data_IF_470596336419
#
_entry.id   IF_470596336419
#
_cell.length_a   1.000
_cell.length_b   1.000
_cell.length_c   1.000
_cell.angle_alpha   90.00
_cell.angle_beta   90.00
_cell.angle_gamma   90.00
#
_symmetry.space_group_name_H-M   'P 1'
#
loop_
_entity.id
_entity.type
_entity.pdbx_description
1 polymer ?
#
# COMPACT_ATOMS: atom_id res chain seq x y z
N UNK A 1 -12.54 41.28 -8.12
CA UNK A 1 -12.11 40.53 -6.60
C UNK A 1 -13.11 39.27 -6.84
N UNK A 2 -12.25 38.24 -7.71
CA UNK A 2 -13.13 37.55 -7.80
C UNK A 2 -12.37 35.79 -7.78
N UNK A 3 -11.16 36.16 -7.67
CA UNK A 3 -10.28 34.90 -8.13
C UNK A 3 -9.44 33.76 -6.79
N UNK A 4 -9.58 34.58 -5.24
CA UNK A 4 -9.80 33.62 -4.53
C UNK A 4 -11.16 32.74 -4.16
N UNK A 5 -11.94 32.60 -4.55
CA UNK A 5 -13.19 31.63 -4.15
C UNK A 5 -13.02 30.56 -5.05
N UNK A 6 -12.71 30.50 -5.97
CA UNK A 6 -12.98 28.95 -7.22
C UNK A 6 -11.51 28.36 -6.57
N UNK A 7 -10.68 28.92 -6.42
CA UNK A 7 -9.30 27.96 -5.77
C UNK A 7 -9.48 27.33 -4.14
N UNK A 8 -9.98 28.16 -3.30
CA UNK A 8 -10.99 27.40 -2.03
C UNK A 8 -11.73 26.40 -2.68
N UNK A 9 -12.72 26.56 -3.48
CA UNK A 9 -13.39 25.29 -3.66
C UNK A 9 -12.91 24.10 -4.03
N UNK A 10 -12.11 24.40 -5.03
CA UNK A 10 -11.04 23.27 -6.12
C UNK A 10 -10.54 22.36 -4.78
N UNK A 11 -9.93 22.97 -3.67
CA UNK A 11 -9.00 22.55 -2.86
C UNK A 11 -10.12 21.49 -1.75
N UNK A 12 -10.89 21.84 -1.47
CA UNK A 12 -11.86 21.46 -0.73
C UNK A 12 -12.83 20.17 -1.57
N UNK A 13 -12.89 20.28 -2.59
CA UNK A 13 -13.23 19.01 -3.00
C UNK A 13 -12.58 17.68 -3.34
N UNK A 14 -10.95 17.76 -4.04
CA UNK A 14 -9.82 16.79 -3.80
C UNK A 14 -9.62 16.67 -2.37
N UNK A 15 -10.32 16.96 -1.19
CA UNK A 15 -9.38 16.37 -0.10
C UNK A 15 -10.64 15.77 0.57
N UNK A 16 -11.80 15.90 -0.21
CA UNK A 16 -13.17 15.13 0.63
C UNK A 16 -12.64 13.83 -0.06
N UNK A 17 -12.28 14.14 -1.12
CA UNK A 17 -12.27 12.91 -2.35
C UNK A 17 -11.35 11.77 -2.01
N UNK A 18 -10.25 12.40 -1.39
CA UNK A 18 -8.68 11.41 -0.78
C UNK A 18 -9.06 10.89 0.40
N UNK A 19 -10.07 11.57 1.26
CA UNK A 19 -10.09 11.15 2.53
C UNK A 19 -11.56 9.56 2.66
N UNK A 20 -12.38 10.28 1.67
CA UNK A 20 -13.32 9.02 0.93
C UNK A 20 -12.89 7.71 0.58
N UNK A 21 -11.84 7.92 -0.23
CA UNK A 21 -11.64 7.25 -0.83
C UNK A 21 -10.27 6.27 0.11
N UNK A 22 -9.56 6.62 1.03
CA UNK A 22 -8.58 5.73 1.80
C UNK A 22 -8.96 4.78 2.14
N UNK A 23 -9.81 4.84 3.28
CA UNK A 23 -10.18 4.08 4.42
C UNK A 23 -11.15 2.89 3.75
N UNK A 24 -11.66 3.23 2.51
CA UNK A 24 -12.24 1.65 1.86
C UNK A 24 -10.91 1.08 1.00
N UNK A 25 -9.77 1.85 0.06
CA UNK A 25 -8.95 1.05 -0.18
C UNK A 25 -7.70 0.49 0.76
N UNK A 26 -7.70 1.07 2.32
CA UNK A 26 -7.11 0.28 3.29
C UNK A 26 -7.62 -0.96 4.19
N UNK A 27 -8.84 -0.79 4.02
CA UNK A 27 -9.64 -1.81 4.78
C UNK A 27 -10.00 -2.87 3.52
N UNK A 28 -9.84 -2.97 2.47
CA UNK A 28 -10.16 -3.58 1.11
C UNK A 28 -8.53 -4.61 1.41
N UNK A 29 -7.30 -3.56 1.46
CA UNK A 29 -6.23 -4.04 0.99
C UNK A 29 -5.73 -4.71 2.59
N UNK A 30 -6.22 -4.34 4.08
CA UNK A 30 -5.66 -5.45 4.87
C UNK A 30 -6.61 -6.45 4.99
N UNK A 31 -7.62 -6.31 4.94
CA UNK A 31 -8.66 -7.58 4.79
C UNK A 31 -7.81 -9.04 3.88
N UNK A 32 -7.58 -8.19 2.57
CA UNK A 32 -7.30 -9.52 2.24
C UNK A 32 -5.67 -9.79 2.27
N UNK A 33 -4.82 -8.86 2.56
CA UNK A 33 -4.04 -9.23 3.52
C UNK A 33 -3.98 -10.39 4.39
N UNK A 34 -4.78 -9.78 5.74
CA UNK A 34 -5.07 -11.09 6.91
C UNK A 34 -6.19 -12.17 6.40
N UNK A 35 -6.65 -12.76 4.86
CA UNK A 35 -6.63 -13.92 4.41
C UNK A 35 -5.73 -14.42 3.90
N UNK A 36 -4.65 -13.81 2.96
CA UNK A 36 -3.36 -14.57 2.05
C UNK A 36 -2.73 -14.68 3.46
N UNK A 37 -2.56 -14.14 4.32
CA UNK A 37 -1.66 -14.47 5.63
C UNK A 37 -1.84 -16.05 6.26
N UNK A 38 -3.56 -16.08 6.00
CA UNK A 38 -4.06 -17.24 6.94
C UNK A 38 -3.87 -18.15 5.87
N UNK A 39 -3.90 -18.43 4.57
CA UNK A 39 -3.75 -19.02 3.52
C UNK A 39 -2.15 -19.55 4.04
N UNK A 40 -1.56 -18.83 2.85
CA UNK A 40 -0.49 -19.19 3.57
C UNK A 40 0.62 -19.74 4.13
N UNK A 41 0.04 -19.36 5.90
CA UNK A 41 0.22 -20.03 6.81
C UNK A 41 -0.23 -21.35 6.83
N UNK A 42 -1.25 -21.68 6.87
CA UNK A 42 -2.10 -22.89 6.56
C UNK A 42 -1.24 -23.89 5.69
N UNK A 43 -0.78 -23.10 4.54
CA UNK A 43 -0.30 -24.17 3.51
C UNK A 43 0.92 -24.34 3.74
N UNK A 44 1.55 -23.32 4.70
CA UNK A 44 2.95 -23.63 5.10
C UNK A 44 3.10 -24.75 6.19
N UNK A 45 2.13 -24.69 6.78
CA UNK A 45 1.77 -25.98 7.82
C UNK A 45 1.92 -27.50 7.24
N UNK A 46 0.97 -27.29 6.20
CA UNK A 46 0.56 -28.34 5.70
C UNK A 46 1.50 -29.30 4.92
N UNK A 47 2.28 -28.49 4.48
CA UNK A 47 3.70 -28.74 2.98
C UNK A 47 5.28 -28.24 3.51
N UNK A 48 5.17 -27.97 4.10
CA UNK A 48 6.64 -27.34 4.60
C UNK A 48 7.44 -27.92 5.40
N UNK A 49 8.68 -27.73 5.65
CA UNK A 49 9.65 -28.05 6.79
C UNK A 49 9.01 -27.32 8.23
N UNK A 50 9.53 -27.79 9.08
CA UNK A 50 9.39 -27.17 10.79
C UNK A 50 9.60 -26.10 10.86
N UNK A 51 8.96 -25.21 10.92
CA UNK A 51 9.19 -23.50 11.34
C UNK A 51 8.50 -22.82 10.07
N UNK A 52 8.37 -23.23 8.96
CA UNK A 52 7.95 -22.81 7.62
C UNK A 52 6.53 -22.06 7.53
N UNK A 53 5.66 -22.08 8.61
CA UNK A 53 4.17 -21.92 9.51
C UNK A 53 4.62 -20.47 9.51
N UNK A 54 5.97 -20.26 10.55
CA UNK A 54 6.02 -18.99 11.30
C UNK A 54 6.96 -18.10 10.49
N UNK A 55 7.36 -18.84 9.73
CA UNK A 55 8.64 -17.87 8.47
C UNK A 55 7.39 -17.37 7.74
N UNK A 56 6.65 -17.83 6.97
CA UNK A 56 5.49 -17.70 6.04
C UNK A 56 4.55 -15.99 6.69
N UNK A 57 3.92 -16.83 8.21
CA UNK A 57 3.55 -15.95 8.67
C UNK A 57 4.14 -14.52 9.10
N UNK A 58 5.58 -14.64 9.56
CA UNK A 58 6.38 -13.20 9.71
C UNK A 58 6.26 -12.85 8.48
N UNK A 59 6.82 -13.24 7.30
CA UNK A 59 6.79 -12.32 5.84
C UNK A 59 5.81 -12.03 5.09
N UNK A 60 4.07 -12.78 5.50
CA UNK A 60 2.83 -11.87 5.03
C UNK A 60 2.76 -10.62 5.84
N UNK A 61 3.31 -10.69 7.04
CA UNK A 61 3.09 -9.71 7.88
C UNK A 61 3.90 -8.41 7.88
N UNK A 62 5.29 -8.72 7.56
CA UNK A 62 6.33 -7.48 7.15
C UNK A 62 6.38 -7.18 5.95
N UNK A 63 5.69 -7.57 4.51
CA UNK A 63 5.16 -7.24 3.25
C UNK A 63 3.66 -6.47 3.85
N UNK A 64 2.54 -6.61 4.68
CA UNK A 64 1.28 -6.14 4.81
C UNK A 64 2.14 -4.90 5.80
N UNK A 65 2.37 -4.71 6.28
CA UNK A 65 2.71 -4.00 7.28
C UNK A 65 3.93 -2.89 6.58
N UNK A 66 4.54 -2.98 5.70
CA UNK A 66 5.33 -2.57 4.70
C UNK A 66 4.78 -1.52 3.92
N UNK A 67 3.56 -2.34 3.12
CA UNK A 67 2.50 -1.95 2.15
C UNK A 67 2.02 -0.54 3.20
N UNK A 68 1.26 -1.06 3.90
CA UNK A 68 0.17 -0.04 4.69
C UNK A 68 1.12 1.02 5.26
N UNK A 69 2.44 1.09 5.64
CA UNK A 69 3.11 2.50 5.95
C UNK A 69 3.62 3.34 4.59
N UNK A 70 3.93 2.32 3.59
CA UNK A 70 4.06 3.15 1.80
C UNK A 70 2.59 3.65 2.15
N UNK A 71 1.01 3.05 1.93
CA UNK A 71 0.15 3.74 1.43
C UNK A 71 -0.55 5.14 2.74
N UNK A 72 0.06 4.74 3.94
CA UNK A 72 -0.29 6.35 4.61
C UNK A 72 1.01 7.20 4.54
N UNK A 73 2.03 6.76 4.15
CA UNK A 73 2.94 8.13 3.59
C UNK A 73 1.95 8.58 2.13
N UNK A 74 1.80 7.91 1.11
CA UNK A 74 1.22 8.43 -0.09
C UNK A 74 -0.28 9.35 0.39
N UNK A 75 -0.86 8.83 1.48
CA UNK A 75 -2.25 9.36 2.22
C UNK A 75 -1.68 10.73 2.78
N UNK A 76 -0.81 10.71 3.63
CA UNK A 76 0.07 12.05 4.17
C UNK A 76 0.03 13.36 2.96
N UNK A 77 0.67 13.06 2.24
CA UNK A 77 1.65 13.93 0.72
C UNK A 77 0.01 14.07 0.26
N UNK A 78 -0.99 13.32 0.16
CA UNK A 78 -2.07 13.66 -1.03
C UNK A 78 -3.05 14.57 -0.08
N UNK A 79 -2.60 15.13 1.17
CA UNK A 79 -3.37 15.86 1.83
C UNK A 79 -2.80 17.13 2.26
N UNK A 80 -1.41 17.52 1.13
CA UNK A 80 -0.59 18.35 0.98
C UNK A 80 -1.36 19.40 -0.18
N UNK A 81 0.01 20.10 -0.59
CA UNK A 81 -0.49 20.77 -1.97
C UNK A 81 -0.38 19.79 -3.02
N UNK A 82 -1.51 19.75 -4.21
CA UNK A 82 -0.99 18.96 -5.40
C UNK A 82 -0.20 19.37 -6.42
N UNK A 83 0.73 20.46 -6.47
CA UNK A 83 1.89 20.42 -6.78
C UNK A 83 3.18 19.61 -6.42
N UNK A 84 3.18 18.86 -5.23
CA UNK A 84 3.85 17.95 -4.57
C UNK A 84 3.64 16.57 -4.53
N UNK A 85 2.33 16.35 -5.06
CA UNK A 85 2.02 14.74 -5.40
C UNK A 85 2.81 13.92 -5.90
N UNK A 86 3.27 14.25 -7.62
CA UNK A 86 3.87 13.59 -8.02
C UNK A 86 5.17 13.03 -7.23
N UNK A 87 5.90 14.67 -6.98
CA UNK A 87 7.47 13.84 -6.08
C UNK A 87 7.41 13.80 -4.45
N UNK A 88 5.57 14.00 -4.07
CA UNK A 88 6.06 13.31 -2.92
C UNK A 88 5.68 11.85 -2.68
N UNK A 89 5.41 11.46 -4.10
CA UNK A 89 4.21 9.88 -4.27
C UNK A 89 6.09 9.10 -4.55
N UNK A 90 6.81 9.80 -5.51
CA UNK A 90 8.40 9.54 -5.56
C UNK A 90 8.99 9.08 -4.54
N UNK A 91 8.79 10.23 -3.90
CA UNK A 91 9.78 10.37 -2.29
C UNK A 91 9.59 9.07 -1.48
N UNK A 92 8.17 8.54 -1.61
CA UNK A 92 7.46 7.16 -0.69
C UNK A 92 8.14 6.36 -1.19
N UNK A 93 8.25 6.19 -2.50
CA UNK A 93 8.71 4.71 -3.31
C UNK A 93 10.38 5.10 -3.13
N UNK A 94 10.74 6.10 -3.11
CA UNK A 94 12.15 5.46 -3.10
C UNK A 94 12.78 4.53 -1.45
N UNK A 95 12.21 5.94 -0.78
CA UNK A 95 12.36 5.53 0.85
C UNK A 95 11.95 3.72 1.02
N UNK A 96 10.60 3.55 0.74
CA UNK A 96 10.60 2.07 0.60
C UNK A 96 11.70 1.50 0.18
N UNK A 97 11.87 1.45 -1.65
CA UNK A 97 12.83 1.26 -2.10
C UNK A 97 14.52 0.71 -1.10
N UNK A 98 14.42 1.83 -0.62
CA UNK A 98 15.52 1.87 0.11
C UNK A 98 15.81 1.04 1.57
N UNK A 99 14.63 1.23 2.21
CA UNK A 99 13.92 0.59 3.19
C UNK A 99 13.76 -0.89 3.23
N UNK A 100 13.40 -1.36 2.35
CA UNK A 100 13.65 -2.87 1.34
C UNK A 100 14.69 -3.44 1.13
N UNK A 101 15.67 -2.55 0.76
CA UNK A 101 17.41 -2.98 0.40
C UNK A 101 17.70 -2.99 1.74
N UNK A 102 17.66 -2.56 2.88
CA UNK A 102 18.14 -2.16 4.21
C UNK A 102 17.99 -3.77 4.73
N UNK A 103 16.32 -4.07 4.54
CA UNK A 103 15.66 -5.00 5.44
C UNK A 103 16.30 -6.53 4.57
N UNK A 104 16.40 -6.29 3.15
CA UNK A 104 17.28 -7.42 2.54
C UNK A 104 18.95 -7.67 2.73
N UNK A 105 19.38 -6.96 2.88
CA UNK A 105 21.16 -7.10 3.44
C UNK A 105 21.07 -7.28 4.91
N UNK A 106 20.03 -6.64 5.86
CA UNK A 106 19.75 -7.58 7.15
C UNK A 106 19.14 -9.27 6.84
N UNK A 107 18.21 -9.62 6.55
CA UNK A 107 17.79 -10.92 6.10
C UNK A 107 19.03 -12.31 6.49
N UNK A 108 20.29 -12.20 5.94
CA UNK A 108 20.84 -12.70 5.55
C UNK A 108 21.71 -13.76 7.45
N UNK A 109 21.72 -12.25 7.85
CA UNK A 109 22.34 -12.22 9.57
C UNK A 109 21.22 -12.77 10.30
N UNK A 110 20.08 -12.88 10.43
CA UNK A 110 18.64 -13.68 10.72
C UNK A 110 18.45 -14.70 10.53
N UNK A 111 19.04 -15.59 11.81
CA UNK A 111 18.60 -17.26 11.43
C UNK A 111 17.26 -17.48 11.24
N UNK A 112 16.59 -17.96 10.21
CA UNK A 112 15.36 -17.84 10.14
C UNK A 112 15.41 -19.64 9.83
N UNK A 113 14.38 -20.35 10.56
CA UNK A 113 14.04 -21.48 10.00
C UNK A 113 13.71 -21.82 8.41
N UNK A 114 12.82 -21.02 8.10
CA UNK A 114 12.77 -21.75 6.81
C UNK A 114 12.83 -20.22 5.61
N UNK A 115 13.26 -19.76 5.28
CA UNK A 115 13.86 -18.52 4.67
C UNK A 115 13.44 -18.24 3.45
N UNK A 116 13.28 -19.38 2.11
CA UNK A 116 12.65 -19.79 0.91
C UNK A 116 10.97 -19.37 1.49
N UNK A 117 10.45 -20.16 2.52
CA UNK A 117 9.02 -20.01 3.12
C UNK A 117 8.63 -18.74 3.42
N UNK A 118 9.57 -17.76 3.65
CA UNK A 118 9.37 -16.21 3.94
C UNK A 118 9.33 -15.63 2.81
N UNK A 119 10.32 -15.96 1.82
CA UNK A 119 10.71 -15.07 0.69
C UNK A 119 9.66 -15.51 -0.21
N UNK A 120 8.45 -16.31 -0.16
CA UNK A 120 7.62 -16.97 -0.68
C UNK A 120 6.45 -16.20 -0.49
N UNK A 121 5.68 -15.94 0.65
CA UNK A 121 5.04 -15.45 1.53
C UNK A 121 5.21 -13.94 1.50
N UNK A 122 6.02 -13.09 1.44
CA UNK A 122 6.44 -11.76 0.80
C UNK A 122 5.66 -11.73 -0.59
N UNK A 123 6.27 -12.40 -1.28
CA UNK A 123 6.09 -12.44 -2.87
C UNK A 123 4.23 -12.17 -3.11
N UNK A 124 3.82 -13.37 -2.36
CA UNK A 124 2.42 -13.62 -2.58
C UNK A 124 1.81 -12.45 -2.07
N UNK A 125 2.03 -11.62 -0.92
CA UNK A 125 1.91 -10.98 -0.35
C UNK A 125 1.77 -9.85 -1.08
N UNK A 126 2.83 -9.04 -1.66
CA UNK A 126 3.07 -8.23 -2.53
C UNK A 126 2.03 -8.17 -3.60
N UNK A 127 1.71 -9.10 -4.37
CA UNK A 127 0.45 -9.08 -5.19
C UNK A 127 -0.70 -8.93 -4.85
N UNK A 128 -1.21 -9.60 -3.08
CA UNK A 128 -2.47 -9.29 -3.12
C UNK A 128 -2.49 -7.98 -2.32
N UNK A 129 -1.57 -7.43 -1.89
CA UNK A 129 -1.81 -5.88 -2.02
C UNK A 129 -2.09 -5.18 -3.05
N UNK A 130 -1.25 -4.94 -4.48
CA UNK A 130 -1.63 -4.37 -5.58
C UNK A 130 -2.30 -4.50 -5.81
N UNK A 131 -3.30 -6.04 -6.13
CA UNK A 131 -4.63 -6.62 -6.34
C UNK A 131 -5.73 -5.94 -5.30
N UNK A 132 -5.95 -5.88 -4.39
CA UNK A 132 -6.62 -5.07 -3.64
C UNK A 132 -6.81 -3.16 -3.84
N UNK A 133 -5.53 -2.86 -3.44
CA UNK A 133 -5.10 -1.74 -3.88
C UNK A 133 -5.96 -1.08 -5.31
N UNK A 134 -5.21 -2.10 -6.93
CA UNK A 134 -5.90 -2.02 -7.97
C UNK A 134 -7.40 -1.92 -7.97
N UNK A 135 -7.90 -3.10 -7.40
CA UNK A 135 -9.65 -3.50 -7.43
C UNK A 135 -10.11 -2.25 -6.61
N UNK A 136 -9.87 -1.43 -5.44
CA UNK A 136 -10.55 -0.65 -4.45
C UNK A 136 -10.46 0.61 -5.28
N UNK A 137 -9.76 1.36 -6.11
CA UNK A 137 -9.19 1.93 -7.14
C UNK A 137 -10.39 1.96 -8.10
N UNK A 138 -9.92 1.16 -9.00
CA UNK A 138 -11.73 0.37 -10.00
C UNK A 138 -13.32 0.47 -9.64
N UNK A 139 -12.95 0.08 -8.15
CA UNK A 139 -14.33 0.40 -7.22
C UNK A 139 -14.88 2.25 -7.19
N UNK A 140 -13.61 2.85 -6.24
CA UNK A 140 -14.33 3.70 -5.90
C UNK A 140 -14.33 5.32 -7.08
N UNK A 141 -13.58 4.71 -8.11
CA UNK A 141 -13.56 5.22 -9.44
C UNK A 141 -13.56 7.40 -9.21
N UNK A 142 -12.69 7.10 -8.28
CA UNK A 142 -11.90 8.48 -7.44
C UNK A 142 -10.67 8.85 -9.01
N UNK A 143 -10.51 9.41 -10.22
CA UNK A 143 -10.04 9.40 -10.55
C UNK A 143 -9.46 10.87 -10.72
N UNK A 144 -7.90 11.14 -9.74
CA UNK A 144 -7.72 12.67 -9.53
C UNK A 144 -7.83 13.41 -10.65
N UNK A 145 -8.11 12.96 -11.91
CA UNK A 145 -8.02 13.74 -13.21
C UNK A 145 -9.32 14.29 -13.74
N UNK A 146 -10.88 13.58 -12.76
CA UNK A 146 -11.97 13.61 -13.57
C UNK A 146 -12.34 15.48 -13.18
N UNK A 147 -11.97 15.87 -12.58
CA UNK A 147 -12.21 17.38 -12.16
C UNK A 147 -11.62 18.30 -13.03
N UNK A 148 -10.39 18.09 -13.75
CA UNK A 148 -9.48 19.37 -14.27
C UNK A 148 -10.13 19.34 -15.81
N UNK A 149 -11.03 18.24 -16.42
CA UNK A 149 -11.56 18.27 -17.53
C UNK A 149 -12.93 19.39 -16.95
N UNK A 150 -13.64 19.43 -16.19
CA UNK A 150 -15.10 19.54 -15.83
C UNK A 150 -15.19 21.30 -15.62
N UNK A 151 -14.33 22.16 -15.79
CA UNK A 151 -13.76 23.32 -15.53
C UNK A 151 -13.49 24.05 -16.43
N UNK A 152 -13.45 23.61 -17.79
CA UNK A 152 -13.63 24.17 -19.51
C UNK A 152 -14.84 24.14 -20.29
N UNK A 153 -15.78 23.74 -19.51
CA UNK A 153 -17.46 24.16 -19.80
C UNK A 153 -18.14 24.96 -19.03
#
# INVERSE_FOLDING_TARGET
MTSTMTHSRARTITDVGVESAFKPMMLTACCASAVAALIITVTAMAFGPDGAALASFAGAAFAAHFFAMGALGIWLILRGPTANYLVGALGVYVIQVIALGIVLMQLPRIHMPAPEWFSASVAVEVVVWQSAQAYSLLRTRVFAYSTAERGEL
#
